data_IF_490641474084
#
_entry.id   IF_490641474084
#
_cell.length_a   1.000
_cell.length_b   1.000
_cell.length_c   1.000
_cell.angle_alpha   90.00
_cell.angle_beta   90.00
_cell.angle_gamma   90.00
#
_symmetry.space_group_name_H-M   'P 1'
#
loop_
_entity.id
_entity.type
_entity.pdbx_description
1 polymer ?
#
# COMPACT_ATOMS: atom_id res chain seq x y z
N UNK A 1 -11.71 -20.24 14.44
CA UNK A 1 -10.40 -19.89 15.14
C UNK A 1 -10.76 -18.13 15.54
N UNK A 2 -10.49 -17.89 16.95
CA UNK A 2 -10.30 -16.64 17.22
C UNK A 2 -9.62 -15.60 16.62
N UNK A 3 -9.43 -14.36 15.66
CA UNK A 3 -8.05 -13.35 15.49
C UNK A 3 -8.22 -12.88 16.05
N UNK A 4 -6.99 -11.93 16.84
CA UNK A 4 -7.20 -10.97 17.09
C UNK A 4 -6.17 -10.08 16.35
N UNK A 5 -6.78 -9.01 15.46
CA UNK A 5 -5.55 -7.96 14.69
C UNK A 5 -5.32 -6.66 15.55
N UNK A 6 -3.85 -6.25 15.12
CA UNK A 6 -4.02 -5.03 16.24
C UNK A 6 -2.82 -3.78 15.11
N UNK A 7 -3.54 -2.73 15.15
CA UNK A 7 -2.92 -1.80 13.97
C UNK A 7 -3.12 -0.37 15.16
N UNK A 8 -2.04 0.79 14.92
CA UNK A 8 -2.49 1.85 15.29
C UNK A 8 -3.85 2.45 15.41
N UNK A 9 -4.60 2.49 13.88
CA UNK A 9 -5.59 3.24 13.74
C UNK A 9 -6.58 2.22 12.38
N UNK A 10 -7.83 2.39 12.53
CA UNK A 10 -8.77 2.07 11.24
C UNK A 10 -8.82 3.41 10.06
N UNK A 11 -7.88 4.65 9.45
CA UNK A 11 -8.50 5.71 9.08
C UNK A 11 -8.24 5.25 7.49
N UNK A 12 -6.85 5.35 6.68
CA UNK A 12 -6.75 4.67 5.59
C UNK A 12 -5.27 4.50 5.58
N UNK A 13 -5.27 3.68 3.97
CA UNK A 13 -3.78 3.18 4.08
C UNK A 13 -4.04 1.70 3.25
N UNK A 14 -2.35 1.03 3.15
CA UNK A 14 -2.56 -0.01 2.64
C UNK A 14 -2.12 -0.87 4.01
N UNK A 15 -2.09 -1.04 4.83
CA UNK A 15 -2.01 -1.46 6.27
C UNK A 15 -3.80 -1.88 6.89
N UNK A 16 -4.19 -0.73 6.88
CA UNK A 16 -5.77 -0.37 7.34
C UNK A 16 -6.49 -1.58 5.98
N UNK A 17 -6.67 -1.43 5.10
CA UNK A 17 -7.36 -2.01 3.89
C UNK A 17 -6.69 -3.47 4.42
N UNK A 18 -5.61 -4.08 4.22
CA UNK A 18 -5.01 -5.54 4.64
C UNK A 18 -6.01 -5.98 6.18
N UNK A 19 -6.16 -5.41 6.57
CA UNK A 19 -6.39 -5.42 8.10
C UNK A 19 -8.43 -5.92 7.62
N UNK A 20 -9.08 -4.81 6.88
CA UNK A 20 -10.33 -5.27 6.84
C UNK A 20 -10.26 -6.44 5.99
N UNK A 21 -9.40 -6.62 4.63
CA UNK A 21 -9.49 -7.81 3.97
C UNK A 21 -9.58 -8.95 4.83
N UNK A 22 -8.64 -9.04 5.22
CA UNK A 22 -8.30 -10.41 6.04
C UNK A 22 -9.47 -10.46 7.31
N UNK A 23 -9.90 -9.35 8.05
CA UNK A 23 -11.00 -9.35 8.90
C UNK A 23 -12.54 -10.23 7.98
N UNK A 24 -12.55 -9.07 7.27
CA UNK A 24 -13.75 -9.61 5.89
C UNK A 24 -13.52 -11.51 5.78
N UNK A 25 -11.93 -11.97 5.06
CA UNK A 25 -11.65 -13.14 5.21
C UNK A 25 -12.03 -14.05 6.34
N UNK A 26 -11.89 -13.80 7.51
CA UNK A 26 -12.17 -14.54 8.61
C UNK A 26 -13.56 -14.81 8.62
N UNK A 27 -14.37 -13.58 8.47
CA UNK A 27 -15.71 -13.92 9.24
C UNK A 27 -16.79 -14.76 8.00
N UNK A 28 -16.25 -14.41 6.52
CA UNK A 28 -16.91 -15.47 5.62
C UNK A 28 -16.51 -16.95 5.86
N UNK A 29 -15.15 -17.36 6.54
CA UNK A 29 -15.57 -18.38 6.77
C UNK A 29 -15.22 -19.45 8.10
N UNK A 30 -16.82 -18.58 8.66
CA UNK A 30 -17.21 -18.81 10.48
C UNK A 30 -16.19 -18.67 11.21
N UNK A 31 -14.77 -17.67 10.88
CA UNK A 31 -14.28 -17.79 12.06
C UNK A 31 -14.49 -16.06 12.88
N UNK A 32 -14.17 -15.81 14.25
CA UNK A 32 -14.21 -14.92 14.90
C UNK A 32 -13.36 -13.87 14.60
N UNK A 33 -13.76 -12.87 14.19
CA UNK A 33 -12.70 -11.62 14.10
C UNK A 33 -12.84 -10.32 14.74
N UNK A 34 -11.78 -10.28 15.34
CA UNK A 34 -11.50 -9.11 16.56
C UNK A 34 -10.24 -8.05 16.05
N UNK A 35 -10.64 -6.72 16.26
CA UNK A 35 -9.66 -5.97 16.04
C UNK A 35 -9.38 -4.69 16.99
N UNK A 36 -8.21 -4.87 16.97
CA UNK A 36 -7.85 -3.48 18.06
C UNK A 36 -7.15 -2.15 17.42
N UNK A 37 -7.70 -1.01 17.88
CA UNK A 37 -7.23 0.24 17.26
C UNK A 37 -7.79 1.39 18.15
N UNK A 38 -7.23 2.53 17.96
CA UNK A 38 -7.68 3.92 17.87
C UNK A 38 -8.86 4.20 17.76
N UNK A 39 -9.31 3.10 16.70
CA UNK A 39 -10.41 3.73 15.95
C UNK A 39 -10.31 4.35 14.72
N UNK A 40 -11.58 4.92 14.08
CA UNK A 40 -11.24 5.43 12.42
C UNK A 40 -12.26 5.10 11.81
N UNK A 41 -12.45 5.93 10.57
CA UNK A 41 -13.41 5.69 9.55
C UNK A 41 -13.46 4.86 9.07
N UNK A 42 -13.17 3.82 9.17
CA UNK A 42 -13.01 2.33 9.00
C UNK A 42 -13.64 1.74 9.79
N UNK A 43 -13.98 2.17 10.85
CA UNK A 43 -14.57 0.99 11.76
C UNK A 43 -15.72 0.54 11.66
N UNK A 44 -16.48 2.04 11.09
CA UNK A 44 -18.39 1.58 10.46
C UNK A 44 -18.55 0.14 9.63
N UNK A 45 -17.49 0.34 8.67
CA UNK A 45 -17.34 -0.62 7.46
C UNK A 45 -16.94 -2.21 7.88
N UNK A 46 -15.56 -2.19 9.28
CA UNK A 46 -15.36 -3.53 9.63
C UNK A 46 -16.29 -3.92 10.53
N UNK A 47 -17.42 -3.35 11.26
CA UNK A 47 -18.48 -4.09 12.30
C UNK A 47 -19.30 -4.45 11.17
N UNK A 48 -19.75 -3.44 9.79
CA UNK A 48 -21.04 -4.03 8.95
C UNK A 48 -20.36 -5.53 8.18
N UNK A 49 -19.08 -5.55 7.88
CA UNK A 49 -18.61 -7.06 7.78
C UNK A 49 -18.90 -8.09 8.49
N UNK A 50 -19.02 -7.81 10.09
CA UNK A 50 -19.15 -9.13 10.59
C UNK A 50 -17.93 -8.76 11.61
N UNK A 51 -16.75 -7.73 11.72
CA UNK A 51 -15.98 -8.20 12.50
C UNK A 51 -16.35 -7.46 13.79
N UNK A 52 -15.69 -7.35 15.00
CA UNK A 52 -15.56 -6.66 16.16
C UNK A 52 -14.89 -5.80 16.34
N UNK A 53 -15.05 -4.19 16.85
CA UNK A 53 -13.56 -3.31 16.75
C UNK A 53 -13.80 -3.37 18.56
N UNK A 54 -12.63 -3.07 18.86
CA UNK A 54 -12.31 -2.91 20.08
C UNK A 54 -11.69 -1.81 20.54
N UNK A 55 -12.01 -0.52 20.88
CA UNK A 55 -11.28 0.66 20.96
C UNK A 55 -10.33 0.88 22.10
N UNK A 56 -8.58 0.62 21.46
CA UNK A 56 -7.45 0.89 22.71
C UNK A 56 -7.03 2.08 21.78
N UNK A 57 -6.09 3.35 22.49
CA UNK A 57 -5.28 4.03 21.98
C UNK A 57 -3.51 3.65 21.64
N UNK A 58 -3.46 2.44 20.95
CA UNK A 58 -2.41 1.95 20.64
C UNK A 58 -1.39 2.53 19.60
N UNK A 59 -1.89 3.78 19.07
CA UNK A 59 -1.53 4.62 18.06
C UNK A 59 0.07 5.59 18.26
N UNK A 60 -0.33 5.94 19.59
CA UNK A 60 0.51 6.93 19.80
C UNK A 60 2.40 6.14 19.87
N UNK A 61 3.40 6.67 19.42
CA UNK A 61 4.81 6.80 19.43
C UNK A 61 5.18 7.44 21.17
N UNK A 62 4.66 7.16 22.35
CA UNK A 62 5.31 7.49 23.55
C UNK A 62 5.33 6.65 25.00
N UNK A 63 6.01 7.19 25.03
CA UNK A 63 5.97 6.46 27.20
C UNK A 63 4.77 6.33 27.90
N UNK A 64 3.85 7.00 27.73
CA UNK A 64 2.37 6.87 27.85
C UNK A 64 1.70 6.13 27.06
N UNK A 65 2.34 5.28 26.25
CA UNK A 65 1.60 4.10 25.47
C UNK A 65 1.53 2.95 26.64
N UNK A 66 2.36 2.88 27.07
CA UNK A 66 2.69 1.67 28.07
C UNK A 66 1.85 1.49 29.30
N UNK A 67 1.01 2.20 29.43
CA UNK A 67 -0.36 2.48 30.13
C UNK A 67 -1.30 1.64 29.70
N UNK A 68 -1.10 1.09 28.30
CA UNK A 68 -2.01 0.39 27.48
C UNK A 68 -1.45 -0.94 27.66
N UNK A 69 -0.72 -1.46 28.40
CA UNK A 69 -0.38 -2.93 28.54
C UNK A 69 -1.10 -3.97 29.24
N UNK A 70 -1.69 -3.14 30.25
CA UNK A 70 -2.37 -3.48 31.01
C UNK A 70 -4.18 -3.78 30.63
N UNK A 71 -4.25 -2.99 30.19
CA UNK A 71 -5.81 -2.76 29.32
C UNK A 71 -5.67 -4.01 27.72
N UNK A 72 -4.70 -3.95 27.58
CA UNK A 72 -4.47 -5.05 26.44
C UNK A 72 -4.27 -6.63 26.66
N UNK A 73 -3.67 -6.33 27.59
CA UNK A 73 -3.44 -7.70 28.72
C UNK A 73 -5.15 -8.17 28.57
N UNK A 74 -5.76 -7.27 29.45
CA UNK A 74 -7.42 -7.97 29.78
C UNK A 74 -7.89 -8.14 28.86
N UNK A 75 -7.98 -7.46 27.56
CA UNK A 75 -8.70 -7.93 26.13
C UNK A 75 -8.34 -9.18 25.57
N UNK A 76 -7.11 -9.29 25.71
CA UNK A 76 -6.53 -10.87 25.23
C UNK A 76 -7.26 -11.98 26.26
N UNK A 77 -7.02 -11.81 27.36
CA UNK A 77 -7.68 -12.96 28.29
C UNK A 77 -9.00 -12.62 28.42
N UNK A 78 -9.66 -11.34 28.70
CA UNK A 78 -11.10 -11.67 28.03
C UNK A 78 -11.65 -12.35 26.65
N UNK A 79 -11.03 -12.08 25.84
CA UNK A 79 -11.73 -12.85 24.14
C UNK A 79 -10.74 -13.93 24.27
N UNK A 80 -9.97 -14.18 24.77
CA UNK A 80 -8.94 -15.74 24.49
C UNK A 80 -8.90 -15.92 22.93
N UNK A 81 -8.42 -15.27 21.95
CA UNK A 81 -8.22 -15.24 20.71
C UNK A 81 -6.85 -16.35 20.54
N UNK A 82 -7.60 -17.20 19.83
CA UNK A 82 -6.08 -18.47 19.13
C UNK A 82 -4.72 -17.77 18.61
N UNK A 83 -5.19 -16.21 18.49
CA UNK A 83 -4.13 -16.00 17.07
C UNK A 83 -3.99 -14.63 17.60
N UNK A 84 -2.71 -13.77 17.71
CA UNK A 84 -2.82 -12.21 17.72
C UNK A 84 -1.83 -11.85 17.02
N UNK A 85 -2.75 -10.72 15.74
CA UNK A 85 -1.56 -10.50 14.54
C UNK A 85 -1.28 -9.15 14.80
N UNK A 86 -0.07 -9.21 14.83
CA UNK A 86 0.25 -7.57 15.12
C UNK A 86 0.99 -7.51 13.86
N UNK A 87 0.58 -5.49 13.55
CA UNK A 87 0.48 -5.15 11.99
C UNK A 87 1.18 -3.84 12.23
N UNK A 88 1.60 -3.45 13.44
CA UNK A 88 3.06 -2.08 13.40
C UNK A 88 3.80 -2.12 14.95
N UNK A 89 5.01 -1.48 14.96
CA UNK A 89 5.75 -1.32 16.10
C UNK A 89 5.54 -0.83 17.09
N UNK A 90 4.19 -0.39 17.44
CA UNK A 90 3.84 0.12 18.78
C UNK A 90 2.53 -1.30 19.43
N UNK A 91 1.71 -1.69 18.40
CA UNK A 91 1.19 -2.78 18.77
C UNK A 91 1.88 -3.74 19.19
N UNK A 92 3.12 -3.94 18.31
CA UNK A 92 4.31 -5.25 18.76
C UNK A 92 4.60 -5.09 19.84
N UNK A 93 5.12 -3.94 20.15
CA UNK A 93 5.61 -3.95 21.72
C UNK A 93 4.46 -4.21 22.69
N UNK A 94 3.34 -3.24 22.47
CA UNK A 94 2.26 -3.54 23.42
C UNK A 94 2.35 -4.76 23.72
N UNK A 95 1.68 -5.33 22.55
CA UNK A 95 1.77 -6.69 22.72
C UNK A 95 2.64 -8.00 23.38
N UNK A 96 4.23 -7.88 23.18
CA UNK A 96 5.31 -8.18 23.35
C UNK A 96 5.18 -8.23 25.42
N UNK A 97 4.95 -6.86 25.72
CA UNK A 97 4.73 -6.77 27.17
C UNK A 97 3.69 -7.14 28.17
N UNK A 98 2.10 -7.31 27.21
CA UNK A 98 1.40 -8.08 27.69
C UNK A 98 1.50 -9.58 27.64
N UNK A 99 1.41 -9.99 26.70
CA UNK A 99 1.58 -11.39 26.71
C UNK A 99 2.88 -12.16 27.97
N UNK A 100 4.05 -11.02 28.38
CA UNK A 100 4.45 -11.27 28.98
C UNK A 100 3.97 -11.82 30.46
N UNK A 101 2.80 -11.22 30.87
CA UNK A 101 2.62 -11.37 31.53
C UNK A 101 1.50 -12.12 31.88
N UNK A 102 1.18 -13.03 30.52
CA UNK A 102 0.20 -13.95 30.30
C UNK A 102 0.93 -15.80 30.72
N UNK A 103 0.30 -16.49 31.58
CA UNK A 103 1.22 -18.03 31.28
C UNK A 103 1.20 -18.08 30.32
N UNK A 104 2.21 -19.00 30.26
CA UNK A 104 2.64 -19.22 28.98
C UNK A 104 1.91 -20.64 28.00
N UNK A 105 1.54 -21.16 28.87
CA UNK A 105 0.21 -22.21 28.26
C UNK A 105 -1.28 -21.57 28.32
N UNK A 106 -1.22 -20.25 28.38
CA UNK A 106 -2.59 -19.54 28.06
C UNK A 106 -2.18 -18.08 26.73
N UNK A 107 -1.44 -17.98 26.64
CA UNK A 107 -1.28 -17.01 25.41
C UNK A 107 -1.13 -17.59 24.54
N UNK A 108 -1.80 -16.62 23.43
CA UNK A 108 -1.95 -16.90 22.04
C UNK A 108 -1.07 -16.88 20.99
N UNK A 109 -0.78 -17.76 19.83
CA UNK A 109 -0.01 -17.45 18.84
C UNK A 109 0.03 -16.06 18.45
N UNK A 110 1.18 -15.81 17.99
CA UNK A 110 1.88 -14.50 17.68
C UNK A 110 2.25 -13.93 15.95
N UNK A 111 1.85 -13.60 15.44
CA UNK A 111 2.22 -13.49 13.93
C UNK A 111 2.48 -11.55 13.80
N UNK A 112 3.62 -11.60 13.07
CA UNK A 112 3.51 -10.24 12.85
C UNK A 112 2.99 -10.11 10.86
N UNK A 113 2.95 -8.85 10.45
CA UNK A 113 3.47 -8.51 9.27
C UNK A 113 4.30 -7.66 9.27
N UNK A 114 5.46 -7.68 8.47
CA UNK A 114 6.42 -6.27 8.00
C UNK A 114 5.91 -5.85 6.62
N UNK A 115 5.02 -4.56 6.98
CA UNK A 115 4.43 -3.37 5.39
C UNK A 115 5.76 -2.50 4.92
N UNK A 116 6.77 -2.32 6.08
CA UNK A 116 7.64 -1.43 5.56
C UNK A 116 9.00 -1.68 5.37
N UNK A 117 9.70 -0.47 4.94
CA UNK A 117 11.04 -0.76 5.29
C UNK A 117 11.24 0.05 6.15
N UNK A 118 11.71 -0.51 7.30
CA UNK A 118 11.46 0.35 8.60
C UNK A 118 12.96 0.71 8.87
N UNK A 119 13.17 1.99 9.67
CA UNK A 119 14.81 2.34 10.01
C UNK A 119 15.31 0.81 10.84
N UNK A 120 16.68 0.23 10.25
CA UNK A 120 17.08 -0.65 10.98
C UNK A 120 17.59 -0.66 12.46
N UNK A 121 16.43 -0.95 13.69
CA UNK A 121 16.97 -0.62 14.74
C UNK A 121 16.28 -1.68 15.83
N UNK A 122 17.12 -1.65 17.09
CA UNK A 122 16.04 -2.35 18.24
C UNK A 122 14.31 -2.25 17.88
N UNK A 123 14.09 -1.06 17.90
CA UNK A 123 12.69 -0.71 18.64
C UNK A 123 12.03 -1.42 17.00
N UNK A 124 12.28 -1.44 15.67
CA UNK A 124 11.97 -2.17 14.97
C UNK A 124 11.93 -3.76 14.41
N UNK A 125 13.18 -4.30 15.31
CA UNK A 125 13.10 -5.58 15.26
C UNK A 125 12.30 -6.11 16.16
N UNK A 126 11.25 -5.35 16.56
CA UNK A 126 10.19 -6.29 17.55
C UNK A 126 9.04 -6.62 16.10
N UNK A 127 9.07 -6.10 15.36
CA UNK A 127 8.21 -6.95 14.40
C UNK A 127 8.67 -8.34 13.09
N UNK A 128 9.99 -8.75 13.93
CA UNK A 128 10.23 -10.11 13.43
C UNK A 128 10.59 -11.03 14.60
N UNK A 129 9.98 -10.89 15.76
CA UNK A 129 9.93 -11.44 17.07
C UNK A 129 8.89 -12.34 17.44
N UNK A 130 8.00 -12.22 16.56
CA UNK A 130 7.00 -13.11 16.22
C UNK A 130 7.34 -14.86 15.90
N UNK A 131 6.34 -15.19 16.38
CA UNK A 131 6.54 -17.10 15.64
C UNK A 131 6.36 -17.49 14.17
N UNK A 132 5.51 -16.95 13.61
CA UNK A 132 5.81 -16.24 12.10
C UNK A 132 5.79 -14.85 11.96
N UNK A 133 6.73 -14.51 11.09
CA UNK A 133 6.13 -13.27 10.32
C UNK A 133 6.10 -13.04 8.74
N UNK A 134 4.68 -12.60 8.57
CA UNK A 134 4.22 -12.07 7.12
C UNK A 134 5.61 -11.07 6.20
N UNK A 135 6.40 -11.55 5.43
CA UNK A 135 6.63 -10.36 4.51
C UNK A 135 6.00 -10.14 3.21
N UNK A 136 5.18 -8.86 2.24
CA UNK A 136 4.59 -9.28 2.01
C UNK A 136 4.98 -8.75 0.77
N UNK A 137 6.44 -8.95 0.23
CA UNK A 137 7.13 -9.08 -0.81
C UNK A 137 8.60 -9.76 -1.05
N UNK A 138 9.01 -10.44 -1.69
CA UNK A 138 10.53 -10.94 -1.79
C UNK A 138 11.02 -10.05 -1.62
N UNK A 139 11.25 -9.01 -2.14
CA UNK A 139 12.16 -7.40 -1.28
C UNK A 139 11.64 -7.24 0.14
N UNK A 140 10.83 -7.33 0.29
CA UNK A 140 10.69 -7.38 2.18
C UNK A 140 10.95 -8.69 3.12
N UNK A 141 10.89 -9.84 2.24
CA UNK A 141 11.66 -11.35 2.89
C UNK A 141 13.77 -10.39 2.69
N UNK A 142 14.45 -10.57 1.61
CA UNK A 142 15.40 -9.97 1.73
C UNK A 142 15.57 -8.76 3.03
N UNK A 143 14.90 -8.01 2.91
CA UNK A 143 14.89 -6.96 3.96
C UNK A 143 15.51 -7.18 4.96
N UNK A 144 14.00 -7.99 5.42
CA UNK A 144 14.11 -8.96 7.10
C UNK A 144 15.69 -9.63 7.15
N UNK A 145 15.69 -10.83 5.81
CA UNK A 145 17.11 -11.98 6.28
C UNK A 145 18.30 -11.06 6.25
N UNK A 146 18.64 -9.83 5.38
CA UNK A 146 19.68 -9.27 5.59
C UNK A 146 19.93 -8.25 6.80
N UNK A 147 19.15 -7.62 7.81
CA UNK A 147 18.80 -6.77 8.76
C UNK A 147 18.83 -7.46 10.00
N UNK A 148 18.34 -8.43 10.22
CA UNK A 148 17.38 -9.08 11.48
C UNK A 148 17.96 -10.61 11.64
N UNK A 149 19.16 -11.03 12.05
CA UNK A 149 19.86 -11.99 12.07
C UNK A 149 18.81 -13.33 13.14
N UNK A 150 18.09 -12.40 13.75
CA UNK A 150 17.54 -12.87 15.07
C UNK A 150 15.89 -13.95 14.76
N UNK A 151 15.42 -13.36 13.51
CA UNK A 151 14.43 -13.65 12.54
C UNK A 151 14.48 -14.92 11.71
N UNK A 152 14.78 -16.55 12.21
CA UNK A 152 15.24 -18.00 11.21
C UNK A 152 14.55 -17.58 10.18
N UNK A 153 14.85 -18.18 8.83
CA UNK A 153 14.29 -17.92 7.76
C UNK A 153 12.84 -18.69 7.13
N UNK A 154 12.76 -19.90 7.97
CA UNK A 154 11.76 -20.83 8.39
C UNK A 154 10.34 -20.28 8.88
N UNK A 155 10.37 -19.12 9.69
CA UNK A 155 9.45 -18.26 10.22
C UNK A 155 8.95 -17.07 9.41
N UNK A 156 9.74 -17.11 8.56
CA UNK A 156 9.28 -15.71 7.14
C UNK A 156 8.53 -16.43 6.55
N UNK A 157 7.49 -15.84 6.19
CA UNK A 157 6.49 -16.39 5.21
C UNK A 157 6.48 -15.19 4.01
N UNK A 158 6.19 -15.39 3.22
CA UNK A 158 5.80 -13.95 1.84
C UNK A 158 4.83 -14.78 1.87
N UNK A 159 4.05 -14.01 1.76
CA UNK A 159 2.52 -13.60 1.71
C UNK A 159 1.93 -11.95 0.85
N UNK A 160 2.05 -12.10 -0.91
CA UNK A 160 1.87 -10.99 -1.24
C UNK A 160 0.72 -10.17 -0.80
N UNK A 161 0.40 -8.81 -1.54
CA UNK A 161 -0.62 -8.30 -0.78
C UNK A 161 -1.92 -8.86 -2.40
N UNK A 162 -2.63 -8.41 -2.48
CA UNK A 162 -3.80 -9.06 -3.23
C UNK A 162 -4.91 -7.98 -3.68
N UNK A 163 -5.54 -7.76 -5.07
CA UNK A 163 -6.29 -6.88 -5.60
C UNK A 163 -7.66 -7.51 -5.77
N UNK A 164 -8.58 -6.76 -5.36
CA UNK A 164 -9.62 -7.58 -5.44
C UNK A 164 -9.95 -7.34 -6.93
N UNK A 165 -10.65 -8.11 -8.12
CA UNK A 165 -11.01 -7.58 -9.98
C UNK A 165 -11.97 -7.37 -9.79
N UNK A 166 -12.73 -7.68 -8.74
CA UNK A 166 -14.59 -6.90 -8.72
C UNK A 166 -14.54 -5.40 -8.26
N UNK A 167 -13.46 -5.21 -7.26
CA UNK A 167 -13.27 -3.70 -7.31
C UNK A 167 -12.07 -3.18 -8.26
N UNK A 168 -11.37 -3.42 -9.05
CA UNK A 168 -10.26 -3.12 -10.12
C UNK A 168 -10.39 -4.10 -11.54
N UNK A 169 -12.05 -3.96 -11.99
CA UNK A 169 -12.02 -4.95 -13.38
C UNK A 169 -11.22 -4.56 -14.22
N UNK A 170 -10.67 -5.53 -14.92
CA UNK A 170 -10.01 -5.36 -16.20
C UNK A 170 -10.66 -4.84 -17.19
N UNK A 171 -10.59 -3.28 -18.05
CA UNK A 171 -10.85 -2.52 -18.88
C UNK A 171 -11.95 -1.90 -18.70
N UNK A 172 -11.73 -1.58 -17.03
CA UNK A 172 -12.92 -0.78 -16.20
C UNK A 172 -13.04 0.58 -17.24
N UNK A 173 -14.27 1.31 -17.29
CA UNK A 173 -14.48 2.12 -17.47
C UNK A 173 -14.92 3.44 -16.79
N UNK A 174 -14.82 4.23 -16.71
CA UNK A 174 -15.65 5.54 -16.15
C UNK A 174 -16.82 5.86 -16.46
N UNK A 175 -17.79 6.43 -15.57
CA UNK A 175 -19.04 6.64 -15.80
C UNK A 175 -19.02 8.02 -17.31
N UNK A 176 -19.68 8.24 -17.85
CA UNK A 176 -20.19 9.58 -18.48
C UNK A 176 -20.18 10.59 -17.47
N UNK A 177 -21.28 10.42 -16.23
CA UNK A 177 -21.16 11.49 -15.32
C UNK A 177 -19.81 11.58 -14.76
N UNK A 178 -18.95 10.74 -14.53
CA UNK A 178 -17.37 11.10 -13.90
C UNK A 178 -16.64 12.15 -14.90
N UNK A 179 -16.76 11.41 -16.44
CA UNK A 179 -16.00 12.31 -17.17
C UNK A 179 -16.39 13.78 -17.58
N UNK A 180 -17.73 13.91 -17.00
CA UNK A 180 -18.25 15.44 -17.06
C UNK A 180 -17.58 16.33 -15.89
N UNK A 181 -17.99 15.56 -14.84
CA UNK A 181 -17.62 15.84 -13.59
C UNK A 181 -16.01 16.63 -13.24
N UNK A 182 -14.80 15.53 -14.18
CA UNK A 182 -13.27 15.79 -14.24
C UNK A 182 -13.10 17.12 -15.19
N UNK A 183 -14.01 17.03 -16.26
CA UNK A 183 -13.53 18.16 -17.38
C UNK A 183 -14.32 19.52 -17.26
N UNK A 184 -15.41 19.12 -16.24
CA UNK A 184 -15.69 20.56 -15.47
C UNK A 184 -14.43 20.91 -14.63
N UNK A 185 -13.65 20.06 -13.55
CA UNK A 185 -12.78 20.44 -12.54
C UNK A 185 -11.65 21.21 -13.46
N UNK A 186 -10.99 20.57 -14.20
CA UNK A 186 -10.20 20.46 -15.03
C UNK A 186 -10.18 19.90 -16.54
N UNK A 187 -10.43 21.20 -17.22
CA UNK A 187 -10.82 21.49 -18.49
C UNK A 187 -9.56 20.91 -19.56
N UNK A 188 -8.89 21.56 -18.72
CA UNK A 188 -7.00 21.14 -19.75
C UNK A 188 -6.77 19.31 -19.58
N UNK A 189 -7.29 18.48 -19.42
CA UNK A 189 -7.15 17.63 -19.07
C UNK A 189 -8.49 17.08 -20.58
N UNK A 190 -8.66 17.27 -21.67
CA UNK A 190 -9.85 17.03 -22.16
C UNK A 190 -8.91 16.75 -22.99
N UNK A 191 -9.18 15.29 -24.03
CA UNK A 191 -8.28 15.37 -25.39
C UNK A 191 -6.84 15.20 -25.02
N UNK A 192 -6.49 14.80 -23.92
CA UNK A 192 -5.09 15.03 -23.73
C UNK A 192 -4.11 13.31 -23.67
N UNK A 193 -3.00 12.91 -23.58
CA UNK A 193 -2.38 11.94 -23.04
C UNK A 193 -1.85 12.34 -22.00
N UNK A 194 -2.87 10.99 -21.01
CA UNK A 194 -2.14 11.12 -19.62
C UNK A 194 -1.12 10.43 -19.13
N UNK A 195 -0.13 10.93 -18.68
CA UNK A 195 0.44 10.22 -17.24
C UNK A 195 0.07 10.32 -16.24
N UNK A 196 -0.38 9.62 -15.19
CA UNK A 196 -0.48 9.57 -14.16
C UNK A 196 0.49 9.17 -12.81
N UNK A 197 0.98 10.28 -12.33
CA UNK A 197 1.65 9.81 -11.28
C UNK A 197 0.83 9.61 -9.78
N UNK A 198 0.28 8.72 -9.33
CA UNK A 198 -0.76 8.07 -8.17
C UNK A 198 -0.13 8.39 -6.81
N UNK A 199 -0.04 8.81 -5.69
CA UNK A 199 0.20 9.02 -4.57
C UNK A 199 0.31 10.06 -3.36
N UNK A 200 0.69 10.07 -2.10
CA UNK A 200 0.64 11.16 -1.55
C UNK A 200 1.82 12.00 -1.88
N UNK A 201 2.09 13.42 -2.01
CA UNK A 201 2.70 14.70 -2.32
C UNK A 201 3.99 14.28 -1.32
N UNK A 202 5.36 13.60 -1.32
CA UNK A 202 6.31 13.43 -0.70
C UNK A 202 7.47 13.32 -1.49
N UNK A 203 9.06 13.73 -1.04
CA UNK A 203 10.16 13.77 -2.02
C UNK A 203 9.98 11.88 -2.13
N UNK A 204 9.72 11.06 -1.63
CA UNK A 204 9.88 9.81 -1.91
C UNK A 204 9.15 9.16 -3.01
N UNK A 205 8.08 10.01 -3.59
CA UNK A 205 7.15 9.58 -5.13
C UNK A 205 7.52 9.87 -5.92
N UNK A 206 8.85 10.96 -6.37
CA UNK A 206 9.33 10.49 -7.61
C UNK A 206 8.93 11.95 -8.72
N UNK A 207 8.18 12.76 -7.48
CA UNK A 207 7.75 14.02 -8.49
C UNK A 207 8.59 14.87 -9.19
N UNK A 208 9.76 14.74 -8.86
CA UNK A 208 11.08 15.42 -9.60
C UNK A 208 11.38 14.99 -11.17
N UNK A 209 11.59 13.55 -10.97
CA UNK A 209 11.80 12.38 -12.19
C UNK A 209 10.04 12.77 -13.28
N UNK A 210 9.25 12.99 -12.89
CA UNK A 210 8.32 13.07 -13.71
C UNK A 210 8.31 14.47 -13.99
N UNK A 211 8.69 15.30 -13.14
CA UNK A 211 8.77 17.42 -13.90
C UNK A 211 9.86 16.82 -14.95
N UNK A 212 11.16 16.30 -14.79
CA UNK A 212 11.65 16.23 -15.33
C UNK A 212 11.89 15.31 -17.02
N UNK A 213 10.98 14.10 -16.81
CA UNK A 213 9.97 13.71 -17.97
C UNK A 213 9.51 14.62 -18.91
N UNK A 214 8.48 15.09 -18.27
CA UNK A 214 7.22 16.66 -18.77
C UNK A 214 8.64 17.48 -19.71
N UNK A 215 9.54 18.12 -19.16
CA UNK A 215 10.77 18.77 -19.95
C UNK A 215 10.84 18.32 -21.40
N UNK A 216 11.52 17.40 -20.87
CA UNK A 216 11.85 16.76 -22.14
C UNK A 216 11.21 15.80 -23.11
N UNK A 217 9.37 15.88 -22.97
CA UNK A 217 9.18 15.22 -23.67
C UNK A 217 7.91 16.37 -24.12
N UNK A 218 7.19 17.72 -23.82
CA UNK A 218 6.60 18.30 -23.86
C UNK A 218 6.29 19.22 -25.66
N UNK A 219 7.44 18.80 -25.74
CA UNK A 219 7.98 19.90 -27.92
C UNK A 219 7.77 18.99 -28.05
N UNK A 220 7.95 17.63 -28.29
CA UNK A 220 7.48 16.48 -29.18
C UNK A 220 6.23 16.05 -29.30
N UNK A 221 5.75 15.80 -27.80
CA UNK A 221 4.38 15.56 -27.68
C UNK A 221 3.44 16.77 -27.15
N UNK A 222 2.94 17.35 -28.10
CA UNK A 222 1.80 18.43 -27.43
C UNK A 222 0.51 18.29 -26.80
N UNK A 223 0.33 16.75 -26.55
CA UNK A 223 -0.72 16.09 -26.38
C UNK A 223 -0.39 16.19 -24.76
N UNK A 224 0.75 15.66 -24.64
CA UNK A 224 1.06 15.05 -23.59
C UNK A 224 0.74 16.06 -21.63
N UNK A 225 0.14 15.21 -21.28
CA UNK A 225 -0.38 15.88 -19.42
C UNK A 225 -0.16 15.32 -18.88
N UNK A 226 0.71 15.31 -17.65
CA UNK A 226 0.47 14.93 -16.34
C UNK A 226 -0.44 15.45 -15.51
N UNK A 227 -1.15 14.09 -14.43
CA UNK A 227 -1.87 14.38 -13.57
C UNK A 227 -0.90 13.63 -12.12
N UNK A 228 -1.08 14.68 -11.63
CA UNK A 228 -0.45 13.79 -10.06
C UNK A 228 -1.91 13.71 -9.11
N UNK A 229 -1.89 12.51 -8.35
CA UNK A 229 -3.62 12.38 -8.18
C UNK A 229 -3.05 11.90 -6.53
N UNK A 230 -2.96 12.81 -5.45
CA UNK A 230 -2.50 12.87 -3.85
C UNK A 230 -2.45 14.10 -3.54
N UNK A 231 -2.99 13.99 -2.47
CA UNK A 231 -3.00 15.16 -1.44
C UNK A 231 -1.09 15.09 -0.64
N UNK A 232 -1.26 16.31 -0.32
CA UNK A 232 -0.34 16.82 0.62
C UNK A 232 -0.78 17.18 2.33
N UNK A 233 -0.71 16.24 3.17
CA UNK A 233 -0.73 16.98 4.71
C UNK A 233 -0.56 18.27 4.76
N UNK A 234 -0.52 18.80 5.77
CA UNK A 234 -0.02 19.85 6.30
C UNK A 234 1.29 20.35 6.53
N UNK A 235 1.92 19.21 6.87
CA UNK A 235 3.80 19.21 6.59
C UNK A 235 4.30 19.13 5.71
N UNK A 236 3.69 18.88 4.64
CA UNK A 236 4.49 18.33 3.21
C UNK A 236 4.00 19.54 2.58
N UNK A 237 3.38 20.89 3.26
CA UNK A 237 2.71 21.58 2.01
C UNK A 237 3.57 22.42 1.33
N UNK A 238 4.80 22.94 2.28
CA UNK A 238 5.87 23.49 1.71
C UNK A 238 6.89 22.84 0.56
N UNK A 239 6.14 21.60 0.74
CA UNK A 239 7.39 20.58 -0.73
C UNK A 239 6.35 20.69 -2.30
N UNK A 240 5.26 20.86 -1.49
CA UNK A 240 3.72 20.97 -2.71
C UNK A 240 4.05 22.62 -3.46
N UNK A 241 4.46 23.67 -2.42
CA UNK A 241 4.68 24.54 -3.27
C UNK A 241 6.26 24.78 -3.80
N UNK A 242 7.59 24.05 -3.55
CA UNK A 242 8.19 23.99 -4.04
C UNK A 242 8.22 23.10 -5.25
N UNK A 243 7.72 22.23 -5.70
CA UNK A 243 7.34 21.92 -6.73
C UNK A 243 6.37 22.44 -7.74
N UNK A 244 5.62 23.17 -7.50
CA UNK A 244 4.55 23.96 -8.17
C UNK A 244 5.58 25.13 -8.58
N UNK A 245 6.64 25.69 -7.91
CA UNK A 245 7.52 26.93 -8.25
C UNK A 245 8.41 26.33 -9.53
N UNK A 246 9.20 25.14 -9.15
CA UNK A 246 9.71 24.27 -10.28
C UNK A 246 9.26 24.00 -11.37
N UNK A 247 7.93 23.54 -11.68
CA UNK A 247 6.88 23.31 -12.68
C UNK A 247 7.20 24.53 -13.67
N UNK A 248 6.48 25.75 -13.01
CA UNK A 248 6.33 26.84 -13.54
C UNK A 248 7.69 27.52 -13.94
N UNK A 249 8.82 27.46 -13.38
CA UNK A 249 10.49 27.40 -13.84
C UNK A 249 10.79 27.17 -14.73
N UNK A 250 9.79 25.93 -15.07
CA UNK A 250 10.45 25.14 -16.01
C UNK A 250 9.73 25.20 -17.55
N UNK A 251 8.20 25.84 -17.28
CA UNK A 251 7.31 26.13 -18.27
C UNK A 251 6.68 25.04 -18.56
N UNK A 252 6.26 24.41 -17.53
CA UNK A 252 5.31 23.34 -17.22
C UNK A 252 3.65 23.50 -16.74
N UNK A 253 3.36 24.92 -16.32
CA UNK A 253 2.48 24.94 -15.30
C UNK A 253 0.91 24.44 -16.25
N UNK A 254 0.84 24.04 -17.43
CA UNK A 254 -0.41 24.00 -18.43
C UNK A 254 0.19 22.49 -19.22
N UNK A 255 0.92 22.38 -18.36
CA UNK A 255 1.40 20.52 -18.47
C UNK A 255 1.45 19.62 -17.60
N UNK A 256 1.08 19.94 -16.41
CA UNK A 256 1.22 19.16 -14.86
C UNK A 256 -0.01 20.05 -14.06
N UNK A 257 -1.38 19.34 -13.69
CA UNK A 257 -2.19 19.24 -12.75
C UNK A 257 -2.12 18.85 -11.61
N UNK A 258 -2.34 19.31 -10.83
CA UNK A 258 -2.17 18.54 -9.15
C UNK A 258 -4.01 18.17 -8.68
N UNK A 259 -4.59 16.90 -8.52
CA UNK A 259 -6.07 16.62 -8.49
C UNK A 259 -6.38 16.75 -7.41
N UNK A 260 -5.25 16.53 -6.37
CA UNK A 260 -5.56 16.34 -4.75
C UNK A 260 -5.83 15.30 -4.34
N UNK A 261 -6.33 14.54 -3.37
CA UNK A 261 -6.17 13.46 -2.44
C UNK A 261 -8.04 13.32 -3.13
N UNK A 262 -8.15 12.03 -4.11
CA UNK A 262 -9.09 11.85 -3.97
C UNK A 262 -9.67 10.08 -3.98
N UNK A 263 -10.44 9.92 -3.81
CA UNK A 263 -10.93 8.56 -3.35
C UNK A 263 -11.81 7.83 -4.25
N UNK A 264 -11.72 8.33 -5.89
CA UNK A 264 -11.84 7.84 -6.70
C UNK A 264 -10.73 7.17 -8.02
N UNK A 265 -9.70 6.63 -7.10
CA UNK A 265 -8.70 6.50 -7.52
C UNK A 265 -8.43 5.37 -9.18
N UNK A 266 -9.40 4.42 -8.90
CA UNK A 266 -9.98 3.84 -9.68
C UNK A 266 -9.48 4.14 -11.00
N UNK A 267 -10.82 5.19 -11.03
CA UNK A 267 -11.39 5.81 -12.35
C UNK A 267 -10.38 6.71 -12.74
N UNK A 268 -8.81 7.46 -12.00
CA UNK A 268 -8.07 8.12 -12.48
C UNK A 268 -7.33 7.45 -13.01
N UNK A 269 -7.17 6.02 -12.38
CA UNK A 269 -5.81 5.01 -13.13
C UNK A 269 -6.55 4.57 -14.37
N UNK A 270 -8.25 4.35 -14.37
CA UNK A 270 -8.88 3.87 -16.21
C UNK A 270 -9.12 5.10 -16.68
N UNK A 271 -8.89 6.17 -16.09
CA UNK A 271 -8.62 7.70 -17.51
C UNK A 271 -7.47 7.80 -17.93
N UNK A 272 -6.24 7.14 -17.57
CA UNK A 272 -4.92 7.82 -17.73
C UNK A 272 -4.15 6.53 -18.95
N UNK A 273 -3.63 7.14 -19.99
CA UNK A 273 -2.92 6.64 -20.57
C UNK A 273 -1.48 5.11 -20.13
N UNK A 274 -0.75 6.04 -19.18
CA UNK A 274 0.02 5.72 -18.81
C UNK A 274 0.11 6.16 -17.00
N UNK A 275 0.73 5.21 -16.09
CA UNK A 275 0.68 5.36 -15.04
C UNK A 275 2.01 5.02 -14.76
N UNK A 276 2.60 6.52 -13.94
CA UNK A 276 4.13 5.76 -13.39
C UNK A 276 4.36 5.90 -11.62
N UNK A 277 5.38 5.16 -11.78
CA UNK A 277 5.44 4.35 -10.16
C UNK A 277 7.07 4.64 -10.37
N UNK A 278 7.54 6.07 -9.88
CA UNK A 278 8.57 6.96 -9.99
C UNK A 278 9.39 6.79 -8.36
N UNK A 279 8.81 6.21 -7.27
CA UNK A 279 9.58 5.99 -6.51
C UNK A 279 10.93 5.94 -6.15
N UNK A 280 11.50 6.80 -5.55
CA UNK A 280 13.01 7.18 -5.33
C UNK A 280 13.73 6.11 -4.08
N UNK A 281 12.63 5.45 -3.18
CA UNK A 281 12.70 4.32 -2.24
C UNK A 281 11.75 3.31 -2.60
N UNK A 282 12.34 2.26 -2.51
CA UNK A 282 12.00 0.93 -2.90
C UNK A 282 10.52 0.99 -1.67
N UNK A 283 9.56 0.40 -2.43
CA UNK A 283 7.89 0.38 -1.92
C UNK A 283 8.12 -1.48 -1.74
N UNK A 284 7.20 -1.75 -0.28
CA UNK A 284 7.28 -3.16 0.24
C UNK A 284 6.58 -3.40 -0.77
N UNK A 285 5.30 -3.10 -1.71
CA UNK A 285 4.64 -3.95 -2.65
C UNK A 285 4.38 -2.91 -4.13
N UNK A 286 3.56 -2.36 -3.96
CA UNK A 286 3.04 -1.00 -5.06
C UNK A 286 2.05 -1.39 -5.35
N UNK A 287 1.03 -1.10 -4.28
CA UNK A 287 -0.54 -1.87 -4.39
C UNK A 287 -1.11 -0.54 -5.55
N UNK A 288 -0.35 0.52 -5.82
CA UNK A 288 -1.20 1.43 -6.80
C UNK A 288 -0.97 0.86 -8.21
N UNK A 289 0.75 0.35 -8.43
CA UNK A 289 0.91 -0.08 -9.74
C UNK A 289 -0.46 -1.99 -10.27
N UNK A 290 -0.03 -1.75 -9.11
CA UNK A 290 -1.07 -3.18 -9.27
C UNK A 290 -2.50 -3.43 -9.48
N UNK A 291 -2.90 -2.03 -9.07
CA UNK A 291 -4.49 -1.31 -9.10
C UNK A 291 -4.67 -1.07 -10.54
N UNK A 292 -3.70 -0.67 -10.93
CA UNK A 292 -3.49 0.45 -12.93
C UNK A 292 -3.22 -0.81 -13.41
N UNK A 293 -2.68 -1.55 -13.28
CA UNK A 293 -2.32 -2.80 -14.43
C UNK A 293 -3.69 -3.81 -14.43
N UNK A 294 -4.56 -4.12 -13.29
CA UNK A 294 -5.89 -4.14 -12.96
C UNK A 294 -7.02 -4.13 -14.29
N UNK A 295 -7.07 -2.65 -14.15
CA UNK A 295 -8.26 -1.81 -14.88
C UNK A 295 -7.70 -1.97 -16.35
N UNK A 296 -6.30 -2.33 -16.31
CA UNK A 296 -5.57 -2.43 -18.28
C UNK A 296 -4.89 -0.67 -18.38
N UNK A 297 -4.29 -0.19 -17.28
CA UNK A 297 -3.88 0.70 -18.18
C UNK A 297 -2.29 0.14 -17.45
N UNK A 298 -1.39 0.69 -18.37
CA UNK A 298 0.20 0.43 -18.78
C UNK A 298 0.63 0.88 -17.23
N UNK A 299 1.68 0.37 -16.64
CA UNK A 299 2.53 0.66 -15.28
C UNK A 299 3.95 1.03 -16.30
N UNK A 300 4.39 1.86 -15.94
CA UNK A 300 5.97 2.26 -16.26
C UNK A 300 6.37 2.31 -15.06
N UNK A 301 7.52 1.89 -14.29
CA UNK A 301 8.14 2.14 -12.80
C UNK A 301 9.47 2.06 -12.99
N UNK A 302 10.53 2.40 -11.77
CA UNK A 302 11.53 1.63 -11.24
C UNK A 302 11.74 0.28 -11.52
N UNK A 303 12.59 -0.41 -11.90
CA UNK A 303 13.23 -1.86 -11.30
C UNK A 303 13.63 -1.59 -9.76
N UNK A 304 12.83 -1.73 -8.27
CA UNK A 304 13.02 -1.34 -7.47
C UNK A 304 11.92 -1.42 -6.88
N UNK A 305 12.02 -2.60 -5.40
CA UNK A 305 11.15 -3.20 -4.53
C UNK A 305 10.03 -3.64 -5.13
N UNK A 306 9.05 -3.73 -4.30
CA UNK A 306 7.69 -4.80 -4.95
C UNK A 306 6.87 -4.12 -6.02
N UNK A 307 7.68 -2.92 -6.47
CA UNK A 307 7.22 -2.55 -7.63
C UNK A 307 7.70 -3.02 -8.93
N UNK A 308 9.26 -3.49 -8.99
CA UNK A 308 9.91 -4.21 -10.01
C UNK A 308 9.30 -5.98 -9.88
N UNK A 309 9.30 -6.04 -8.51
CA UNK A 309 8.28 -7.99 -8.53
C UNK A 309 6.99 -7.50 -9.22
N UNK A 310 6.34 -6.77 -8.88
CA UNK A 310 4.96 -6.74 -9.79
C UNK A 310 5.01 -6.23 -11.45
N UNK A 311 5.64 -6.11 -11.80
CA UNK A 311 6.15 -5.32 -13.24
C UNK A 311 7.21 -6.60 -14.14
N UNK A 312 7.93 -7.17 -13.30
CA UNK A 312 8.96 -8.34 -13.80
C UNK A 312 7.25 -9.68 -13.92
N UNK A 313 6.44 -9.88 -13.22
CA UNK A 313 5.45 -10.53 -13.68
C UNK A 313 4.33 -10.04 -14.35
N UNK A 314 3.78 -9.37 -14.47
CA UNK A 314 2.57 -8.68 -14.78
C UNK A 314 3.17 -8.02 -16.24
N UNK A 315 3.59 -7.35 -16.07
CA UNK A 315 3.74 -5.99 -16.96
C UNK A 315 5.70 -5.93 -17.39
N UNK A 316 6.40 -6.73 -17.80
CA UNK A 316 7.88 -6.32 -18.02
C UNK A 316 8.44 -5.37 -18.42
N UNK A 317 7.32 -4.95 -19.76
CA UNK A 317 8.41 -4.07 -20.65
C UNK A 317 7.85 -2.45 -20.33
N UNK A 318 7.12 -2.61 -18.57
CA UNK A 318 6.88 -1.45 -18.15
C UNK A 318 8.04 -0.71 -17.12
N UNK A 319 9.13 -1.99 -16.86
CA UNK A 319 9.98 -2.07 -15.89
C UNK A 319 11.09 -0.93 -16.37
N UNK A 320 11.59 -0.39 -15.75
CA UNK A 320 12.85 0.67 -15.93
C UNK A 320 13.69 0.60 -15.05
N UNK A 321 15.51 0.28 -15.62
CA UNK A 321 16.63 0.73 -14.59
C UNK A 321 16.35 1.96 -13.28
N UNK A 322 16.48 1.47 -12.14
CA UNK A 322 16.53 2.86 -11.16
C UNK A 322 16.91 3.84 -11.40
N UNK A 323 16.70 5.17 -11.24
CA UNK A 323 17.20 6.45 -11.44
C UNK A 323 17.39 6.38 -12.94
N UNK A 324 17.44 5.93 -13.95
CA UNK A 324 18.00 6.01 -15.36
C UNK A 324 16.68 6.85 -16.26
N UNK A 325 16.62 8.25 -15.89
CA UNK A 325 15.79 9.08 -16.71
C UNK A 325 16.02 9.26 -18.33
N UNK A 326 17.15 8.51 -18.80
CA UNK A 326 16.98 8.27 -20.11
C UNK A 326 16.38 7.10 -20.77
N UNK A 327 16.34 6.07 -19.94
CA UNK A 327 15.38 4.93 -20.03
C UNK A 327 14.35 5.16 -19.76
N UNK A 328 13.78 5.96 -18.69
CA UNK A 328 12.30 6.30 -18.61
C UNK A 328 11.54 6.99 -19.62
N UNK A 329 12.74 8.01 -20.30
CA UNK A 329 12.25 8.84 -21.74
C UNK A 329 11.83 7.97 -22.80
N UNK A 330 12.58 7.31 -23.14
CA UNK A 330 12.50 6.16 -23.84
C UNK A 330 11.60 5.18 -23.98
N UNK A 331 10.94 4.96 -22.63
CA UNK A 331 10.05 3.85 -22.68
C UNK A 331 8.73 4.35 -22.33
N UNK A 332 8.75 5.78 -22.35
CA UNK A 332 7.75 6.83 -22.06
C UNK A 332 6.97 6.88 -23.83
N UNK A 333 8.49 7.60 -24.55
CA UNK A 333 8.16 7.71 -25.94
C UNK A 333 7.57 6.31 -26.66
N UNK A 334 8.36 5.24 -26.22
CA UNK A 334 7.77 3.72 -27.11
C UNK A 334 6.49 3.60 -26.80
N UNK A 335 5.53 3.61 -25.81
CA UNK A 335 4.10 4.01 -25.00
C UNK A 335 3.29 4.55 -25.91
N UNK A 336 3.92 5.69 -26.02
CA UNK A 336 2.89 6.73 -26.52
C UNK A 336 3.17 6.55 -28.37
N UNK A 337 3.77 6.35 -28.60
CA UNK A 337 3.98 6.03 -30.20
C UNK A 337 3.66 4.48 -30.52
N UNK A 338 3.44 3.45 -29.38
CA UNK A 338 3.27 2.07 -30.28
C UNK A 338 2.21 1.65 -28.48
N UNK A 339 1.11 2.20 -28.81
CA UNK A 339 -0.11 1.74 -27.46
C UNK A 339 0.19 0.37 -26.97
N UNK A 340 0.61 0.36 -26.04
CA UNK A 340 0.60 -1.34 -25.42
C UNK A 340 -0.46 -1.80 -24.36
N UNK A 341 -0.82 -2.88 -24.61
CA UNK A 341 -2.01 -3.45 -23.93
C UNK A 341 -1.53 -4.57 -22.82
N UNK A 342 -2.41 -3.92 -21.59
CA UNK A 342 -2.23 -4.96 -20.25
C UNK A 342 -2.95 -6.35 -20.41
N UNK A 343 -2.81 -7.22 -20.28
CA UNK A 343 -3.65 -8.71 -20.07
C UNK A 343 -4.15 -8.40 -18.93
N UNK A 344 -5.04 -9.17 -18.61
CA UNK A 344 -6.09 -9.45 -17.33
C UNK A 344 -4.91 -10.14 -16.53
N UNK A 345 -4.93 -9.56 -15.10
CA UNK A 345 -4.04 -9.93 -14.14
C UNK A 345 -4.44 -11.51 -13.51
N UNK A 346 -3.72 -12.39 -13.70
CA UNK A 346 -3.89 -13.39 -12.72
C UNK A 346 -2.93 -14.21 -11.52
N UNK A 347 -2.29 -13.26 -11.17
CA UNK A 347 -1.89 -13.21 -10.51
C UNK A 347 -1.96 -11.55 -9.19
N UNK A 348 -1.18 -12.18 -8.24
CA UNK A 348 -1.80 -11.27 -6.66
C UNK A 348 -3.03 -11.09 -6.68
N UNK A 349 -3.28 -11.98 -6.02
CA UNK A 349 -5.01 -11.84 -5.96
C UNK A 349 -5.20 -11.64 -4.51
N UNK A 350 -6.62 -10.69 -4.53
CA UNK A 350 -6.94 -10.99 -2.57
C UNK A 350 -7.54 -11.99 -2.34
N UNK A 351 -7.69 -13.04 -3.16
CA UNK A 351 -8.36 -14.54 -2.71
C UNK A 351 -7.44 -15.20 -1.82
N UNK A 352 -6.15 -15.48 -2.87
CA UNK A 352 -4.75 -16.31 -2.72
C UNK A 352 -3.56 -15.05 -1.37
N UNK A 353 -3.88 -14.38 -1.19
CA UNK A 353 -3.35 -13.58 -0.20
C UNK A 353 -4.19 -13.61 1.70
N UNK A 354 -5.98 -13.53 1.53
CA UNK A 354 -6.34 -14.38 2.13
C UNK A 354 -6.65 -15.48 2.46
N UNK A 355 -6.33 -16.46 1.74
CA UNK A 355 -6.58 -17.76 1.75
C UNK A 355 -5.02 -18.43 2.50
N UNK A 356 -3.52 -17.86 1.70
CA UNK A 356 -2.21 -18.05 2.56
C UNK A 356 -2.32 -17.34 3.96
N UNK A 357 -2.98 -16.58 4.08
CA UNK A 357 -3.11 -16.38 5.24
C UNK A 357 -3.55 -17.01 6.95
N UNK A 358 -4.97 -17.53 6.20
CA UNK A 358 -6.01 -18.06 6.80
C UNK A 358 -5.18 -19.81 6.88
N UNK A 359 -4.64 -20.05 5.73
CA UNK A 359 -3.82 -21.39 5.85
C UNK A 359 -2.36 -21.43 7.22
N UNK A 360 -1.56 -20.22 6.98
CA UNK A 360 -0.92 -19.94 7.95
C UNK A 360 -0.86 -19.97 9.53
N UNK A 361 -2.29 -18.64 9.64
CA UNK A 361 -3.56 -19.45 11.01
C UNK A 361 -3.67 -20.12 11.08
N UNK A 362 -3.94 -21.48 10.40
CA UNK A 362 -4.40 -23.08 10.93
C UNK A 362 -3.21 -23.22 11.43
N UNK A 363 -2.00 -23.47 10.39
CA UNK A 363 -0.86 -24.30 10.35
C UNK A 363 0.02 -23.98 11.72
N UNK A 364 -0.22 -23.01 12.66
CA UNK A 364 0.41 -22.61 13.91
C UNK A 364 -0.91 -23.22 15.24
N UNK A 365 -1.99 -23.53 14.67
CA UNK A 365 -2.64 -24.26 15.98
C UNK A 365 -2.53 -25.64 16.11
N UNK A 366 -2.16 -26.21 14.78
CA UNK A 366 -1.53 -27.77 14.39
C UNK A 366 -0.20 -28.10 15.56
#
# INVERSE_FOLDING_TARGET
MKVMQLLPELNSGGVERGTLEIARALVAQGHQSLVVSNGGRLVSQLEAEGSKHLTLPIHKKSLSSLWQIRPLRRLIEEHQPDIVHVRSRVPAWLTHFALKGIPANKRPHLISTVHGFYSVNRYSAIMTQAEKVIAVSDSVVKYITDHYKNCPPQDIVRIYRGIDPAAFPHNYQPSAQWFNQVFNDFPELENKFLLCLPGRITRLKGHESLIELMQQLQSQYPQLHAVVVGGANAKKQAYLSELQSTIQNKGLADKITFVGHRSDIREWLAFSDIVLSLSNQAETFGRTALEALSVGTPVIGWNRGGVAEILSNVYPQGLVEAENEKALVETVKHHIEQPQTVAPVATFSLKDMCDQTLELYQSVLK
#
